data_IF_870937048959
#
_entry.id   IF_870937048959
#
_cell.length_a   1.000
_cell.length_b   1.000
_cell.length_c   1.000
_cell.angle_alpha   90.00
_cell.angle_beta   90.00
_cell.angle_gamma   90.00
#
_symmetry.space_group_name_H-M   'P 1'
#
loop_
_entity.id
_entity.type
_entity.pdbx_description
1 polymer ?
#
# COMPACT_ATOMS: atom_id res chain seq x y z
N UNK A 1 -57.95 30.27 23.48
CA UNK A 1 -59.64 30.67 23.96
C UNK A 1 -59.81 32.43 24.68
N UNK A 2 -58.53 32.09 26.06
CA UNK A 2 -58.55 33.66 26.69
C UNK A 2 -58.58 34.76 25.93
N UNK A 3 -57.86 35.01 24.66
CA UNK A 3 -57.68 36.19 24.38
C UNK A 3 -59.29 36.50 23.17
N UNK A 4 -59.90 35.30 22.83
CA UNK A 4 -61.11 36.02 21.96
C UNK A 4 -61.97 36.20 22.96
N UNK A 5 -62.60 35.74 24.44
CA UNK A 5 -63.21 36.00 25.02
C UNK A 5 -62.91 37.59 25.78
N UNK A 6 -61.78 37.72 26.07
CA UNK A 6 -61.11 39.14 26.14
C UNK A 6 -61.88 40.22 25.03
N UNK A 7 -61.28 39.94 23.58
CA UNK A 7 -61.86 40.81 22.47
C UNK A 7 -63.24 41.04 22.39
N UNK A 8 -64.05 39.80 22.64
CA UNK A 8 -65.47 39.73 22.54
C UNK A 8 -66.17 40.94 23.72
N UNK A 9 -66.18 40.39 24.92
CA UNK A 9 -66.12 41.18 25.93
C UNK A 9 -65.79 42.68 25.63
N UNK A 10 -64.74 43.02 25.34
CA UNK A 10 -63.92 44.76 25.14
C UNK A 10 -64.71 45.10 24.18
N UNK A 11 -65.09 44.50 23.11
CA UNK A 11 -65.97 45.09 21.42
C UNK A 11 -67.40 45.26 22.25
N UNK A 12 -68.06 44.41 23.15
CA UNK A 12 -69.61 44.21 23.66
C UNK A 12 -69.43 45.78 24.93
N UNK A 13 -68.49 45.96 25.47
CA UNK A 13 -68.11 46.93 26.45
C UNK A 13 -68.27 48.39 26.25
N UNK A 14 -67.19 48.38 24.89
CA UNK A 14 -67.34 49.52 23.97
C UNK A 14 -68.36 49.78 22.96
N UNK A 15 -69.10 48.79 22.58
CA UNK A 15 -70.45 49.02 21.64
C UNK A 15 -71.78 49.63 22.60
N UNK A 16 -71.75 49.15 24.16
CA UNK A 16 -72.53 50.19 25.29
C UNK A 16 -72.22 51.60 25.73
N UNK A 17 -70.85 52.24 25.19
CA UNK A 17 -70.51 53.24 25.54
C UNK A 17 -70.06 54.32 25.07
N UNK A 18 -70.36 54.40 23.44
CA UNK A 18 -69.14 55.41 22.74
C UNK A 18 -70.68 55.66 21.77
N UNK A 19 -71.40 56.89 21.68
CA UNK A 19 -71.76 58.06 21.11
C UNK A 19 -71.77 57.25 19.56
N UNK A 20 -72.94 58.24 18.84
CA UNK A 20 -73.24 57.66 17.12
C UNK A 20 -71.83 58.50 16.45
N UNK A 21 -71.21 59.69 16.85
CA UNK A 21 -69.94 60.14 16.51
C UNK A 21 -68.62 59.92 16.34
N UNK A 22 -68.35 58.38 17.15
CA UNK A 22 -67.39 57.52 17.12
C UNK A 22 -67.16 56.54 15.91
N UNK A 23 -68.40 56.38 15.18
CA UNK A 23 -68.12 55.31 14.19
C UNK A 23 -66.70 54.85 13.59
N UNK A 24 -66.40 56.06 12.66
CA UNK A 24 -65.30 56.02 12.05
C UNK A 24 -64.28 55.09 13.01
N UNK A 25 -63.78 55.61 14.34
CA UNK A 25 -63.00 55.03 15.28
C UNK A 25 -63.50 54.18 15.74
N UNK A 26 -64.17 53.27 15.84
CA UNK A 26 -64.80 51.99 16.22
C UNK A 26 -64.60 50.67 15.09
N UNK A 27 -64.68 51.48 13.66
CA UNK A 27 -63.78 50.65 12.45
C UNK A 27 -62.78 50.35 12.34
N UNK A 28 -62.14 51.68 12.53
CA UNK A 28 -60.30 51.45 12.13
C UNK A 28 -59.66 50.83 13.83
N UNK A 29 -60.46 50.69 15.00
CA UNK A 29 -59.84 50.17 15.83
C UNK A 29 -60.53 48.98 15.75
N UNK A 30 -61.74 48.26 15.14
CA UNK A 30 -61.40 46.61 14.88
C UNK A 30 -60.94 46.23 13.57
N UNK A 31 -60.69 46.90 12.75
CA UNK A 31 -59.95 46.81 11.29
C UNK A 31 -58.10 46.93 12.17
N UNK A 32 -57.73 47.29 12.78
CA UNK A 32 -56.84 47.67 13.70
C UNK A 32 -56.46 45.89 14.96
N UNK A 33 -57.26 45.89 15.36
CA UNK A 33 -57.39 44.54 16.24
C UNK A 33 -56.83 43.41 15.32
N UNK A 34 -58.22 43.32 14.33
CA UNK A 34 -58.04 42.50 13.22
C UNK A 34 -56.75 42.22 12.17
N UNK A 35 -56.18 43.57 11.84
CA UNK A 35 -55.17 43.21 10.80
C UNK A 35 -53.65 43.03 11.54
N UNK A 36 -53.46 43.63 12.93
CA UNK A 36 -52.62 43.45 13.66
C UNK A 36 -51.63 42.00 13.74
N UNK A 37 -52.72 41.21 14.28
CA UNK A 37 -52.27 39.80 14.52
C UNK A 37 -52.10 38.91 13.07
N UNK A 38 -52.83 39.42 11.94
CA UNK A 38 -52.60 38.87 10.28
C UNK A 38 -51.19 39.51 10.27
N UNK A 39 -50.94 40.82 10.43
CA UNK A 39 -49.67 41.14 10.08
C UNK A 39 -48.79 40.65 10.59
N UNK A 40 -48.85 39.89 12.16
CA UNK A 40 -47.84 39.62 12.67
C UNK A 40 -47.69 37.80 12.19
N UNK A 41 -48.57 37.43 12.08
CA UNK A 41 -48.73 36.16 11.40
C UNK A 41 -48.12 35.85 9.87
N UNK A 42 -48.01 36.84 9.38
CA UNK A 42 -47.53 37.19 7.63
C UNK A 42 -46.11 37.37 7.98
N UNK A 43 -45.58 38.09 9.04
CA UNK A 43 -44.13 38.48 9.23
C UNK A 43 -43.78 37.55 9.80
N UNK A 44 -44.08 36.02 10.71
CA UNK A 44 -43.82 35.56 11.54
C UNK A 44 -43.48 34.54 10.16
N UNK A 45 -44.75 34.18 9.25
CA UNK A 45 -44.39 33.22 7.89
C UNK A 45 -43.24 33.49 6.98
N UNK A 46 -42.85 34.98 7.00
CA UNK A 46 -42.12 34.79 5.96
C UNK A 46 -40.17 34.66 7.00
N UNK A 47 -40.60 34.57 7.79
CA UNK A 47 -39.35 33.81 8.42
C UNK A 47 -39.21 32.62 8.52
N UNK A 48 -40.02 32.11 8.30
CA UNK A 48 -40.44 30.28 7.93
C UNK A 48 -40.04 29.95 6.52
N UNK A 49 -40.14 30.92 5.84
CA UNK A 49 -39.68 30.68 3.66
C UNK A 49 -38.53 30.25 3.68
N UNK A 50 -37.21 30.60 4.88
CA UNK A 50 -36.21 29.88 4.14
C UNK A 50 -35.14 29.63 5.42
N UNK A 51 -34.95 28.43 5.38
CA UNK A 51 -33.47 27.62 6.19
C UNK A 51 -32.59 28.75 6.87
N UNK A 52 -32.10 29.51 6.25
CA UNK A 52 -31.76 31.39 6.68
C UNK A 52 -32.39 31.79 7.83
N UNK A 53 -33.44 31.91 7.02
CA UNK A 53 -34.28 33.46 7.83
C UNK A 53 -34.74 32.35 9.86
N UNK A 54 -35.00 31.49 9.21
CA UNK A 54 -35.21 30.34 10.48
C UNK A 54 -34.19 30.66 11.33
N UNK A 55 -33.05 29.83 10.74
CA UNK A 55 -31.76 29.47 11.90
C UNK A 55 -31.24 31.25 12.30
N UNK A 56 -31.26 32.39 12.03
CA UNK A 56 -31.44 33.58 12.59
C UNK A 56 -32.18 34.08 13.69
N UNK A 57 -33.45 34.13 13.01
CA UNK A 57 -34.39 34.33 14.09
C UNK A 57 -33.97 33.02 15.28
N UNK A 58 -34.46 31.82 15.28
CA UNK A 58 -34.14 31.11 16.69
C UNK A 58 -33.02 31.48 17.02
N UNK A 59 -31.90 31.45 16.43
CA UNK A 59 -30.64 32.36 17.53
C UNK A 59 -30.82 33.56 17.90
N UNK A 60 -31.07 34.51 17.29
CA UNK A 60 -31.60 35.34 18.21
C UNK A 60 -32.73 35.65 19.09
N UNK A 61 -33.57 34.13 18.92
CA UNK A 61 -34.60 34.29 20.03
C UNK A 61 -34.04 32.99 21.40
N UNK A 62 -32.73 32.68 20.78
CA UNK A 62 -32.41 31.49 21.97
C UNK A 62 -31.10 31.52 21.85
N UNK A 63 -30.08 32.65 22.16
CA UNK A 63 -28.56 32.50 21.96
C UNK A 63 -27.82 31.83 22.37
N UNK A 64 -28.30 31.53 24.02
CA UNK A 64 -27.94 30.70 24.35
C UNK A 64 -28.01 28.87 24.25
N UNK A 65 -28.65 28.50 23.20
CA UNK A 65 -29.04 27.41 22.57
C UNK A 65 -28.06 26.30 21.92
N UNK A 66 -26.76 25.71 22.36
CA UNK A 66 -26.51 24.67 21.66
C UNK A 66 -26.88 24.39 19.94
N UNK A 67 -27.99 23.94 20.15
CA UNK A 67 -28.48 23.48 19.05
C UNK A 67 -28.86 24.28 18.00
N UNK A 68 -29.10 25.50 18.27
CA UNK A 68 -29.39 26.92 17.66
C UNK A 68 -27.70 27.15 17.22
N UNK A 69 -26.68 27.15 17.84
CA UNK A 69 -25.51 27.20 17.19
C UNK A 69 -24.91 26.15 16.06
N UNK A 70 -25.08 25.22 16.28
CA UNK A 70 -24.58 24.01 15.64
C UNK A 70 -25.81 23.97 13.93
N UNK A 71 -26.97 23.98 14.06
CA UNK A 71 -28.42 24.25 13.08
C UNK A 71 -27.53 25.29 11.98
N UNK A 72 -26.99 26.41 13.09
CA UNK A 72 -26.89 27.95 12.12
C UNK A 72 -25.05 27.59 11.18
N UNK A 73 -24.58 26.59 12.02
CA UNK A 73 -23.18 26.38 11.41
C UNK A 73 -23.30 25.45 10.35
N UNK A 74 -23.97 24.30 10.62
CA UNK A 74 -24.42 23.65 9.35
C UNK A 74 -25.05 24.03 8.41
N UNK A 75 -25.66 25.44 8.06
CA UNK A 75 -26.32 26.08 7.41
C UNK A 75 -25.30 26.75 6.58
N UNK A 76 -24.14 27.82 7.58
CA UNK A 76 -22.96 28.45 7.19
C UNK A 76 -22.10 27.78 6.18
N UNK A 77 -21.71 26.19 6.63
CA UNK A 77 -20.97 25.28 6.50
C UNK A 77 -21.69 24.96 4.31
N UNK A 78 -23.16 24.54 4.44
CA UNK A 78 -23.33 24.23 3.38
C UNK A 78 -23.46 25.22 2.06
N UNK A 79 -23.47 27.29 2.58
CA UNK A 79 -23.36 27.98 2.41
C UNK A 79 -21.19 28.58 1.68
N UNK A 80 -20.59 27.78 1.96
CA UNK A 80 -19.20 27.54 1.91
C UNK A 80 -18.78 28.85 2.88
N UNK A 81 -19.58 29.22 4.11
CA UNK A 81 -18.91 30.07 4.73
C UNK A 81 -18.40 29.11 6.01
N UNK A 82 -17.36 28.37 5.74
CA UNK A 82 -16.62 27.67 6.69
C UNK A 82 -16.19 28.04 8.06
N UNK A 83 -15.35 29.29 8.16
CA UNK A 83 -14.72 30.04 9.22
C UNK A 83 -15.48 30.59 9.98
N UNK A 84 -17.03 30.61 9.75
CA UNK A 84 -17.98 31.27 10.22
C UNK A 84 -18.48 29.92 10.56
N UNK A 85 -18.70 29.26 10.04
CA UNK A 85 -19.57 27.54 10.91
C UNK A 85 -18.87 27.27 12.09
N UNK A 86 -17.50 27.45 11.78
CA UNK A 86 -16.23 26.86 12.72
C UNK A 86 -16.71 27.25 13.72
N UNK A 87 -16.78 28.54 13.61
CA UNK A 87 -16.97 29.15 14.96
C UNK A 87 -18.23 29.56 15.65
N UNK A 88 -19.42 29.06 14.81
CA UNK A 88 -20.91 28.69 15.81
C UNK A 88 -20.68 27.19 16.49
N UNK A 89 -19.92 25.95 15.70
CA UNK A 89 -19.87 25.11 16.06
C UNK A 89 -18.87 24.99 17.62
N UNK A 90 -17.82 26.10 17.48
CA UNK A 90 -17.36 26.30 18.63
C UNK A 90 -18.01 26.75 20.04
N UNK A 91 -19.00 27.48 19.76
CA UNK A 91 -19.95 28.07 20.91
C UNK A 91 -20.70 27.22 21.07
N UNK A 92 -21.35 25.92 19.80
CA UNK A 92 -22.26 24.86 20.11
C UNK A 92 -21.55 24.46 21.73
N UNK A 93 -20.42 23.54 21.02
CA UNK A 93 -19.56 22.68 21.88
C UNK A 93 -19.47 23.60 23.03
N UNK A 94 -18.89 24.81 23.29
CA UNK A 94 -19.16 25.32 24.79
C UNK A 94 -20.34 25.59 25.73
N UNK A 95 -21.36 25.45 25.28
CA UNK A 95 -23.25 25.75 25.65
C UNK A 95 -23.19 24.50 26.00
N UNK A 96 -22.56 22.84 25.72
CA UNK A 96 -23.15 21.67 25.78
C UNK A 96 -21.56 20.84 25.06
N UNK A 97 -20.54 20.52 26.07
CA UNK A 97 -19.36 20.03 25.85
C UNK A 97 -19.68 18.64 25.29
N UNK A 98 -20.34 17.90 25.51
CA UNK A 98 -20.71 16.44 24.93
C UNK A 98 -21.34 16.44 23.79
N UNK A 99 -21.72 17.85 23.30
CA UNK A 99 -22.57 17.72 22.00
C UNK A 99 -21.86 16.80 20.87
N UNK A 100 -21.65 15.47 20.48
CA UNK A 100 -20.86 14.29 19.95
C UNK A 100 -20.85 15.00 18.29
N UNK A 101 -22.25 15.27 17.86
CA UNK A 101 -22.63 15.97 16.43
C UNK A 101 -21.70 16.90 16.06
N UNK A 102 -21.35 18.13 17.32
CA UNK A 102 -21.07 19.46 17.07
C UNK A 102 -19.14 19.41 17.30
N UNK A 103 -19.06 18.05 17.71
CA UNK A 103 -17.16 18.27 17.87
C UNK A 103 -17.22 17.38 16.31
N UNK A 104 -17.84 16.57 16.15
CA UNK A 104 -17.23 15.79 14.65
C UNK A 104 -17.40 16.99 13.48
N UNK A 105 -18.52 17.73 13.52
CA UNK A 105 -18.35 18.78 12.45
C UNK A 105 -17.54 19.64 12.35
N UNK A 106 -17.40 20.42 14.10
CA UNK A 106 -15.77 21.20 14.11
C UNK A 106 -14.67 20.71 13.37
N UNK A 107 -14.32 19.45 14.25
CA UNK A 107 -13.17 18.99 13.52
C UNK A 107 -13.07 18.91 12.05
N UNK A 108 -14.18 18.25 11.22
CA UNK A 108 -14.33 18.22 9.85
C UNK A 108 -13.82 19.55 9.40
N UNK A 109 -14.28 20.54 9.83
CA UNK A 109 -13.83 21.86 9.41
C UNK A 109 -12.78 22.59 9.73
N UNK A 110 -12.34 22.02 10.76
CA UNK A 110 -11.11 22.90 10.99
C UNK A 110 -9.51 22.47 10.22
N UNK A 111 -8.84 23.84 10.08
CA UNK A 111 -7.69 23.78 9.28
C UNK A 111 -6.31 23.45 9.94
N UNK A 112 -6.41 23.63 11.34
CA UNK A 112 -5.33 22.83 12.24
C UNK A 112 -5.78 21.22 12.74
N UNK A 113 -5.20 20.29 12.05
CA UNK A 113 -4.81 18.69 12.02
C UNK A 113 -5.01 18.32 13.96
N UNK A 114 -3.99 19.34 14.13
CA UNK A 114 -3.97 18.82 16.01
C UNK A 114 -4.92 19.14 17.19
N UNK A 115 -5.72 20.04 16.23
CA UNK A 115 -6.88 20.67 16.97
C UNK A 115 -8.10 20.00 16.86
N UNK A 116 -8.20 19.34 15.38
CA UNK A 116 -9.41 18.80 14.74
C UNK A 116 -9.18 17.11 15.14
N UNK A 117 -8.07 16.33 15.69
CA UNK A 117 -7.57 14.94 16.63
C UNK A 117 -8.01 15.17 17.79
N UNK A 118 -8.54 16.47 18.31
CA UNK A 118 -8.42 16.71 19.84
C UNK A 118 -10.18 16.06 19.67
N UNK A 119 -10.58 16.97 19.06
CA UNK A 119 -12.07 17.48 19.32
C UNK A 119 -12.25 15.37 18.67
N UNK A 120 -12.27 15.14 17.86
CA UNK A 120 -12.01 13.57 17.15
C UNK A 120 -12.24 12.62 18.73
N UNK A 121 -11.13 12.98 18.96
CA UNK A 121 -10.69 11.85 20.28
C UNK A 121 -11.69 12.29 21.29
N UNK A 122 -12.37 13.33 21.74
CA UNK A 122 -13.80 13.44 22.88
C UNK A 122 -14.79 12.97 21.85
N UNK A 123 -14.73 12.60 20.41
CA UNK A 123 -15.90 12.21 20.03
C UNK A 123 -16.21 10.71 20.00
N UNK A 124 -14.86 10.17 20.23
CA UNK A 124 -14.79 8.61 20.81
C UNK A 124 -14.53 8.03 21.68
N UNK A 125 -14.55 9.60 23.05
CA UNK A 125 -14.39 8.98 24.03
C UNK A 125 -15.66 9.32 24.54
N UNK A 126 -16.65 9.73 24.05
CA UNK A 126 -18.29 9.80 24.08
C UNK A 126 -19.31 8.74 23.78
N UNK A 127 -18.26 8.48 22.51
CA UNK A 127 -19.24 6.98 21.68
C UNK A 127 -18.22 6.41 21.07
N UNK A 128 -17.61 5.43 21.50
CA UNK A 128 -16.81 4.66 20.60
C UNK A 128 -16.65 4.37 19.38
N UNK A 129 -17.72 3.25 19.02
CA UNK A 129 -18.49 3.14 18.10
C UNK A 129 -19.58 4.15 16.91
N UNK A 130 -18.37 5.12 16.86
CA UNK A 130 -18.41 6.54 16.38
C UNK A 130 -18.12 6.58 14.88
N UNK A 131 -18.74 5.94 13.61
CA UNK A 131 -18.12 5.23 12.50
C UNK A 131 -17.62 6.94 11.65
N UNK A 132 -18.21 8.20 12.05
CA UNK A 132 -17.59 9.08 11.12
C UNK A 132 -15.87 9.76 11.64
N UNK A 133 -16.42 9.58 13.12
CA UNK A 133 -15.18 9.96 13.52
C UNK A 133 -14.07 9.25 13.50
N UNK A 134 -14.00 7.71 13.68
CA UNK A 134 -12.66 7.39 12.53
C UNK A 134 -12.40 7.53 10.82
N UNK A 135 -13.77 7.67 10.31
CA UNK A 135 -13.65 8.08 8.62
C UNK A 135 -12.85 9.63 8.82
N UNK A 136 -13.16 10.95 9.72
CA UNK A 136 -12.54 11.78 10.21
C UNK A 136 -11.07 11.96 9.94
N UNK A 137 -10.75 10.75 11.06
CA UNK A 137 -9.21 10.63 11.57
C UNK A 137 -8.50 10.01 10.24
N UNK A 138 -8.84 8.85 9.88
CA UNK A 138 -8.43 8.22 8.80
C UNK A 138 -7.90 9.16 7.65
N UNK A 139 -8.74 9.92 7.36
CA UNK A 139 -8.52 11.47 6.40
C UNK A 139 -8.20 12.30 6.75
N UNK A 140 -7.49 12.81 7.95
CA UNK A 140 -6.63 13.44 8.46
C UNK A 140 -4.99 13.18 8.26
N UNK A 141 -5.23 11.35 8.74
CA UNK A 141 -3.49 10.48 8.75
C UNK A 141 -3.53 10.57 7.59
N UNK A 142 -4.39 9.96 6.90
CA UNK A 142 -3.57 9.76 5.00
C UNK A 142 -3.20 11.59 4.49
N UNK A 143 -3.73 12.43 4.34
CA UNK A 143 -3.16 14.09 4.47
C UNK A 143 -1.84 14.15 4.88
N UNK A 144 -1.60 13.52 5.84
CA UNK A 144 -0.73 13.89 6.99
C UNK A 144 0.74 13.34 6.21
N UNK A 145 0.00 11.75 5.85
CA UNK A 145 1.30 10.82 5.39
C UNK A 145 1.59 11.45 4.45
N UNK A 146 0.55 11.71 3.62
CA UNK A 146 1.16 12.56 2.11
C UNK A 146 2.12 13.85 1.95
N UNK A 147 1.71 14.66 3.26
CA UNK A 147 2.27 15.64 3.48
C UNK A 147 3.98 15.38 3.76
N UNK A 148 3.96 14.17 4.32
CA UNK A 148 5.35 13.69 5.12
C UNK A 148 5.93 13.33 4.27
N UNK A 149 5.42 12.23 3.37
CA UNK A 149 6.24 12.10 2.03
C UNK A 149 6.63 13.25 1.28
N UNK A 150 5.83 14.29 0.86
CA UNK A 150 6.05 15.61 0.35
C UNK A 150 7.45 16.37 0.83
N UNK A 151 7.25 16.39 2.53
CA UNK A 151 8.83 17.06 3.48
C UNK A 151 9.60 15.69 3.53
N UNK A 152 9.82 14.69 3.03
CA UNK A 152 11.09 13.38 3.10
C UNK A 152 10.49 12.08 2.42
N UNK A 153 10.98 12.91 0.64
CA UNK A 153 10.67 11.58 -0.08
C UNK A 153 11.73 10.27 -0.19
N UNK A 154 12.61 10.51 0.54
CA UNK A 154 13.58 9.10 0.82
C UNK A 154 13.25 8.36 2.19
N UNK A 155 12.02 8.34 2.70
CA UNK A 155 12.00 8.08 3.94
C UNK A 155 10.62 6.90 3.58
N UNK A 156 10.64 5.72 4.38
CA UNK A 156 9.88 4.57 3.64
C UNK A 156 8.50 4.71 4.66
N UNK A 157 8.56 4.93 5.90
CA UNK A 157 7.76 5.10 6.59
C UNK A 157 6.75 5.49 6.69
N UNK A 158 6.62 6.64 5.76
CA UNK A 158 4.90 6.99 5.72
C UNK A 158 4.28 6.49 4.63
N UNK A 159 5.31 5.74 3.59
CA UNK A 159 4.57 4.67 2.52
C UNK A 159 4.37 3.66 2.81
N UNK A 160 4.81 2.74 3.93
CA UNK A 160 4.29 1.54 4.64
C UNK A 160 3.17 2.20 5.56
N UNK A 161 2.89 3.01 6.11
CA UNK A 161 1.55 3.55 6.59
C UNK A 161 0.45 3.60 5.98
N UNK A 162 0.30 4.24 4.82
CA UNK A 162 -0.50 4.52 3.39
C UNK A 162 -1.28 3.16 3.23
N UNK A 163 0.13 2.06 3.03
CA UNK A 163 0.33 0.61 2.39
C UNK A 163 -1.09 -0.01 3.14
N UNK A 164 -0.80 0.07 4.24
CA UNK A 164 -1.69 -0.70 5.39
C UNK A 164 -3.34 0.16 5.56
N UNK A 165 -2.78 1.28 5.40
CA UNK A 165 -4.39 1.84 5.56
C UNK A 165 -5.38 1.86 4.19
N UNK A 166 -4.89 1.84 3.32
CA UNK A 166 -4.82 1.27 1.80
C UNK A 166 -5.28 -0.30 1.76
N UNK A 167 -4.72 -1.53 1.88
CA UNK A 167 -4.91 -2.32 2.77
C UNK A 167 -5.92 -2.63 3.70
N UNK A 168 -6.36 -1.99 4.74
CA UNK A 168 -7.53 -2.43 5.50
C UNK A 168 -9.28 -1.85 4.63
N UNK A 169 -8.48 -0.79 3.77
CA UNK A 169 -9.77 -0.33 3.36
C UNK A 169 -10.14 -1.51 1.78
N UNK A 170 -9.45 -2.28 1.57
CA UNK A 170 -9.43 -3.61 0.41
C UNK A 170 -8.91 -2.54 -0.72
N UNK A 171 -8.44 -1.51 -0.92
CA UNK A 171 -7.59 -0.58 -1.70
C UNK A 171 -6.59 -1.45 -2.46
N UNK A 172 -6.07 -3.15 -2.82
CA UNK A 172 -5.18 -3.29 -2.80
C UNK A 172 -4.25 -3.19 -3.84
N UNK A 173 -4.59 -2.63 -4.74
CA UNK A 173 -3.77 -1.83 -5.97
C UNK A 173 -3.00 -0.60 -5.46
N UNK A 174 -3.88 0.33 -4.43
CA UNK A 174 -3.23 1.12 -3.94
C UNK A 174 -1.76 1.22 -2.93
N UNK A 175 -2.53 -0.16 -2.65
CA UNK A 175 -1.46 -0.47 -1.17
C UNK A 175 -0.27 -1.04 -1.77
N UNK A 176 -0.44 -1.84 -2.78
CA UNK A 176 0.39 -2.58 -3.51
C UNK A 176 1.32 -1.14 -3.86
N UNK A 177 1.24 -0.10 -4.79
CA UNK A 177 1.99 0.85 -5.16
C UNK A 177 2.72 1.78 -4.15
N UNK A 178 2.24 1.47 -2.75
CA UNK A 178 3.03 2.22 -1.73
C UNK A 178 3.60 1.38 -1.15
N UNK A 179 3.72 -0.02 -1.24
CA UNK A 179 4.45 -1.29 -0.55
C UNK A 179 5.58 -0.97 -1.46
N UNK A 180 5.76 -1.40 -2.80
CA UNK A 180 6.81 -1.21 -4.03
C UNK A 180 7.23 -0.17 -3.46
N UNK A 181 6.90 1.64 -3.56
CA UNK A 181 7.64 2.43 -3.38
C UNK A 181 8.36 2.02 -2.06
N UNK A 182 8.10 1.47 -0.77
CA UNK A 182 9.27 1.54 0.01
C UNK A 182 9.99 0.20 0.36
N UNK A 183 9.72 -0.39 -0.55
CA UNK A 183 10.75 -1.57 -0.44
C UNK A 183 11.92 -1.04 -1.62
N UNK A 184 11.61 0.24 -2.20
CA UNK A 184 12.17 0.69 -3.63
C UNK A 184 13.09 1.48 -2.73
N UNK A 185 12.85 2.59 -1.71
CA UNK A 185 13.49 3.35 -0.96
C UNK A 185 14.56 2.91 0.42
N UNK A 186 13.96 1.78 0.87
CA UNK A 186 14.92 0.75 1.85
C UNK A 186 14.62 -1.03 1.46
N UNK A 187 15.94 -1.00 0.58
CA UNK A 187 15.54 -2.27 0.23
C UNK A 187 16.34 -3.56 0.68
N UNK A 188 17.22 -3.12 2.02
CA UNK A 188 17.79 -3.72 3.12
C UNK A 188 16.65 -3.48 4.48
N UNK A 189 15.98 -3.08 4.53
CA UNK A 189 15.33 -2.70 5.89
C UNK A 189 13.92 -3.70 6.07
N UNK A 190 14.30 -4.20 7.20
CA UNK A 190 13.55 -5.46 7.91
C UNK A 190 11.92 -5.41 8.04
N UNK A 191 11.87 -3.99 8.69
CA UNK A 191 10.43 -3.86 8.82
C UNK A 191 9.51 -4.03 6.95
N UNK A 192 9.99 -3.18 6.34
CA UNK A 192 9.56 -3.20 5.09
C UNK A 192 9.25 -4.46 4.62
N UNK A 193 10.00 -5.48 4.26
CA UNK A 193 9.76 -6.61 4.80
C UNK A 193 8.60 -7.22 5.37
N UNK A 194 8.95 -7.04 6.14
CA UNK A 194 7.43 -7.56 7.25
C UNK A 194 6.44 -7.27 6.81
N UNK A 195 5.93 -5.60 6.50
CA UNK A 195 4.90 -5.60 6.29
C UNK A 195 4.27 -5.68 5.39
N UNK A 196 4.79 -6.24 4.19
CA UNK A 196 4.73 -6.58 3.03
C UNK A 196 4.39 -7.59 2.55
N UNK A 197 5.44 -8.89 3.55
CA UNK A 197 4.49 -9.99 3.84
C UNK A 197 3.47 -10.35 4.56
N UNK A 198 3.69 -9.34 5.45
CA UNK A 198 1.61 -9.08 6.58
C UNK A 198 0.24 -9.09 5.04
N UNK A 199 1.13 -8.23 3.88
CA UNK A 199 0.03 -7.89 3.13
C UNK A 199 -0.30 -9.00 2.44
N UNK A 200 0.39 -9.77 1.77
CA UNK A 200 0.77 -10.79 0.84
C UNK A 200 -0.01 -11.85 1.91
N UNK A 201 -0.07 -11.93 2.70
CA UNK A 201 -0.64 -13.18 3.53
C UNK A 201 -1.72 -13.11 4.03
N UNK A 202 -1.90 -11.92 4.18
CA UNK A 202 -3.53 -11.50 4.31
C UNK A 202 -4.26 -12.09 2.57
N UNK A 203 -3.67 -11.68 1.58
CA UNK A 203 -4.13 -12.26 0.39
C UNK A 203 -3.79 -13.74 -0.04
N UNK A 204 -3.50 -14.09 0.09
CA UNK A 204 -2.69 -15.55 -0.05
C UNK A 204 -1.29 -15.93 0.35
N UNK A 205 -1.70 -17.43 1.70
CA UNK A 205 -0.75 -16.98 2.77
C UNK A 205 0.82 -17.97 1.85
N UNK A 206 0.21 -18.44 0.69
CA UNK A 206 1.34 -19.30 0.02
C UNK A 206 1.52 -18.72 -1.65
N UNK A 207 1.05 -17.25 -1.50
CA UNK A 207 1.48 -16.35 -3.01
C UNK A 207 3.12 -16.22 -2.62
N UNK A 208 4.02 -16.50 -4.46
CA UNK A 208 5.39 -15.68 -4.23
C UNK A 208 5.68 -14.88 -3.37
N UNK A 209 5.59 -13.74 -3.51
CA UNK A 209 5.89 -12.45 -2.80
C UNK A 209 5.53 -12.50 -1.19
N UNK A 210 4.63 -13.39 -0.72
CA UNK A 210 4.74 -13.63 0.72
C UNK A 210 5.52 -14.22 1.34
N UNK A 211 5.95 -15.56 0.76
CA UNK A 211 6.98 -16.38 0.90
C UNK A 211 8.13 -15.61 0.98
N UNK A 212 8.25 -14.92 -0.08
CA UNK A 212 9.93 -14.40 -0.33
C UNK A 212 10.20 -13.32 0.73
N UNK A 213 9.00 -12.10 0.98
CA UNK A 213 8.95 -11.54 2.36
C UNK A 213 8.83 -12.06 3.43
N UNK A 214 8.58 -12.85 3.81
CA UNK A 214 8.71 -14.02 5.12
C UNK A 214 10.40 -14.91 5.15
N UNK A 215 10.61 -15.16 4.46
CA UNK A 215 12.10 -16.31 4.30
C UNK A 215 12.84 -14.71 4.56
N UNK A 216 12.77 -13.81 4.55
CA UNK A 216 13.97 -12.67 4.26
C UNK A 216 13.98 -12.17 5.81
N UNK A 217 12.55 -12.28 6.54
CA UNK A 217 12.27 -11.39 7.58
C UNK A 217 12.62 -12.69 8.89
N UNK A 218 12.40 -13.78 8.43
CA UNK A 218 13.35 -15.28 9.19
C UNK A 218 14.35 -15.24 9.05
N UNK A 219 15.58 -15.12 7.80
CA UNK A 219 16.54 -14.93 7.91
C UNK A 219 17.29 -13.66 8.64
N UNK A 220 16.29 -12.66 8.46
CA UNK A 220 16.90 -11.13 9.56
C UNK A 220 16.68 -12.11 11.27
N UNK A 221 16.04 -12.02 11.64
CA UNK A 221 15.77 -12.70 12.87
C UNK A 221 16.36 -13.84 13.41
N UNK A 222 17.48 -14.42 12.54
CA UNK A 222 18.79 -15.53 12.43
C UNK A 222 17.52 -16.81 12.85
N UNK A 223 16.20 -16.66 12.65
CA UNK A 223 15.64 -17.73 12.24
C UNK A 223 15.71 -18.89 10.82
N UNK A 224 16.87 -19.62 10.96
CA UNK A 224 17.15 -20.21 9.76
C UNK A 224 16.21 -21.10 9.04
N UNK A 225 15.95 -21.66 10.08
CA UNK A 225 15.10 -23.11 9.87
C UNK A 225 13.67 -22.58 8.60
N UNK A 226 13.10 -21.64 9.88
CA UNK A 226 11.49 -20.68 9.58
C UNK A 226 12.04 -20.17 7.95
N UNK A 227 13.20 -19.74 7.57
CA UNK A 227 13.84 -19.14 6.39
C UNK A 227 13.58 -20.21 4.98
N UNK A 228 14.71 -21.34 5.64
CA UNK A 228 14.39 -22.61 4.73
C UNK A 228 13.05 -22.75 4.26
N UNK A 229 12.16 -23.38 5.10
CA UNK A 229 11.16 -23.67 4.79
C UNK A 229 9.81 -22.77 4.14
N UNK A 230 10.59 -21.42 4.17
CA UNK A 230 9.78 -20.47 3.29
C UNK A 230 10.47 -20.68 1.81
N UNK A 231 11.26 -20.51 1.42
CA UNK A 231 12.39 -21.23 0.29
C UNK A 231 12.40 -22.53 -0.47
N UNK A 232 11.62 -23.84 0.28
CA UNK A 232 11.28 -24.46 -0.06
C UNK A 232 10.33 -24.38 -0.87
N UNK A 233 8.54 -24.12 -0.05
CA UNK A 233 7.38 -23.67 -0.90
C UNK A 233 8.02 -22.69 -1.93
N UNK A 234 8.84 -22.00 -2.06
CA UNK A 234 8.65 -20.63 -3.31
C UNK A 234 9.11 -21.56 -4.25
N UNK A 235 10.16 -22.53 -4.01
CA UNK A 235 10.94 -23.44 -5.38
C UNK A 235 9.47 -24.42 -5.46
N UNK A 236 8.34 -25.29 -4.94
CA UNK A 236 7.83 -25.77 -4.98
C UNK A 236 6.71 -25.09 -6.31
N UNK A 237 6.89 -23.85 -5.66
CA UNK A 237 5.64 -23.12 -6.91
C UNK A 237 6.58 -21.94 -8.10
N UNK A 238 7.64 -22.20 -8.39
CA UNK A 238 8.43 -21.57 -8.86
C UNK A 238 9.89 -22.00 -8.92
N UNK A 239 10.32 -22.48 -10.06
CA UNK A 239 11.93 -22.99 -10.26
C UNK A 239 12.26 -22.16 -11.52
N UNK A 240 12.33 -20.83 -10.98
CA UNK A 240 13.07 -20.10 -12.54
C UNK A 240 14.84 -19.67 -12.01
N UNK A 241 15.06 -18.73 -12.71
CA UNK A 241 16.81 -18.32 -12.43
C UNK A 241 16.96 -17.85 -11.38
N UNK A 242 16.00 -16.37 -11.38
CA UNK A 242 15.56 -15.45 -10.19
C UNK A 242 15.52 -16.29 -8.96
N UNK A 243 14.59 -17.05 -8.37
CA UNK A 243 14.34 -17.94 -7.04
C UNK A 243 15.54 -18.85 -7.09
N UNK A 244 15.92 -19.56 -7.33
CA UNK A 244 17.40 -20.22 -7.48
C UNK A 244 18.39 -19.91 -7.17
N UNK A 245 18.88 -18.29 -7.45
CA UNK A 245 19.75 -17.66 -7.32
C UNK A 245 19.31 -16.95 -6.13
N UNK A 246 18.28 -16.36 -5.60
CA UNK A 246 17.72 -15.79 -4.28
C UNK A 246 18.37 -16.91 -3.59
N UNK A 247 17.49 -18.71 -3.50
CA UNK A 247 18.35 -19.50 -2.70
C UNK A 247 19.25 -19.80 -2.53
N UNK A 248 20.17 -19.86 -3.50
CA UNK A 248 21.95 -19.83 -3.41
C UNK A 248 22.47 -18.91 -2.68
N UNK A 249 22.20 -17.38 -2.74
CA UNK A 249 22.43 -16.42 -1.89
C UNK A 249 22.04 -16.24 -0.44
N UNK A 250 20.86 -16.99 -0.19
CA UNK A 250 20.47 -17.80 1.19
C UNK A 250 21.41 -18.30 1.97
N UNK A 251 21.89 -19.46 0.98
CA UNK A 251 22.57 -20.07 1.46
C UNK A 251 24.21 -20.21 1.80
N UNK A 252 24.51 -19.24 0.76
CA UNK A 252 25.44 -18.00 0.99
C UNK A 252 26.00 -17.80 2.25
N UNK A 253 24.77 -16.95 2.53
CA UNK A 253 24.77 -15.73 3.53
C UNK A 253 24.70 -16.88 4.80
N UNK A 254 24.24 -17.97 5.33
CA UNK A 254 24.23 -18.60 6.10
C UNK A 254 25.69 -19.81 6.44
N UNK A 255 26.81 -19.58 5.48
CA UNK A 255 27.90 -20.28 5.50
C UNK A 255 27.63 -21.59 4.70
N UNK A 256 26.23 -21.97 4.21
CA UNK A 256 26.16 -23.61 3.59
C UNK A 256 26.75 -22.98 1.81
N UNK A 257 28.08 -23.63 1.68
CA UNK A 257 28.93 -22.71 0.23
C UNK A 257 28.41 -24.26 -0.50
N UNK A 258 28.42 -25.76 0.19
CA UNK A 258 27.83 -26.72 -0.55
C UNK A 258 26.27 -26.49 -1.35
N UNK A 259 25.24 -25.87 -0.45
CA UNK A 259 23.75 -26.01 -1.32
C UNK A 259 23.83 -24.55 -2.00
N UNK A 260 24.46 -24.08 -1.40
CA UNK A 260 24.88 -22.05 -2.40
C UNK A 260 24.91 -23.05 -3.98
N UNK A 261 26.33 -23.61 -3.90
CA UNK A 261 27.19 -24.10 -5.59
C UNK A 261 25.93 -24.65 -5.86
N UNK A 262 24.90 -25.74 -5.11
CA UNK A 262 23.81 -26.31 -6.49
C UNK A 262 22.86 -25.81 -7.17
N UNK A 263 22.20 -24.48 -5.86
CA UNK A 263 21.71 -23.32 -6.76
C UNK A 263 21.56 -22.82 -7.89
N UNK A 264 22.93 -22.08 -7.48
CA UNK A 264 23.89 -20.99 -8.51
C UNK A 264 24.04 -21.83 -9.81
N UNK A 265 24.23 -23.24 -9.86
CA UNK A 265 24.74 -24.09 -10.63
C UNK A 265 23.36 -24.46 -11.61
N UNK A 266 22.09 -24.87 -11.07
CA UNK A 266 21.01 -25.17 -11.38
C UNK A 266 19.92 -23.48 -12.29
N UNK A 267 20.83 -22.54 -11.27
CA UNK A 267 20.16 -21.31 -11.75
C UNK A 267 20.56 -21.04 -13.26
N UNK A 268 21.61 -21.14 -13.70
CA UNK A 268 23.02 -20.89 -14.60
C UNK A 268 22.35 -21.85 -15.97
N UNK A 269 21.77 -22.85 -15.14
CA UNK A 269 21.22 -24.04 -16.46
C UNK A 269 20.32 -23.42 -17.07
N UNK A 270 19.20 -22.87 -16.45
CA UNK A 270 17.87 -22.03 -17.04
C UNK A 270 18.33 -20.81 -17.61
N UNK A 271 19.50 -19.96 -17.52
CA UNK A 271 19.58 -18.47 -18.04
C UNK A 271 20.97 -18.07 -18.19
N UNK A 272 21.95 -17.93 -18.90
CA UNK A 272 23.52 -17.92 -18.88
C UNK A 272 23.19 -16.24 -18.90
N UNK A 273 23.62 -15.38 -17.56
CA UNK A 273 23.50 -14.06 -17.41
C UNK A 273 24.83 -13.41 -16.87
N UNK A 274 25.41 -12.32 -16.71
CA UNK A 274 26.57 -11.32 -16.90
C UNK A 274 27.26 -11.76 -15.37
N UNK A 275 26.34 -11.85 -14.44
CA UNK A 275 26.47 -12.00 -12.89
C UNK A 275 27.62 -12.89 -12.37
N UNK A 276 27.42 -14.29 -13.77
CA UNK A 276 28.70 -15.16 -13.36
C UNK A 276 29.62 -14.80 -13.99
N UNK A 277 30.02 -14.09 -14.91
CA UNK A 277 31.62 -13.29 -15.08
C UNK A 277 32.00 -12.75 -13.75
N UNK A 278 31.22 -12.29 -12.75
CA UNK A 278 31.75 -11.76 -11.30
C UNK A 278 31.92 -13.15 -10.93
N UNK A 279 31.82 -13.78 -10.56
CA UNK A 279 31.67 -15.33 -9.80
C UNK A 279 33.52 -15.94 -10.39
N UNK A 280 33.47 -15.95 -11.86
CA UNK A 280 34.25 -16.47 -12.63
C UNK A 280 35.49 -14.80 -11.94
N UNK A 281 35.49 -14.15 -11.98
CA UNK A 281 36.39 -13.04 -11.55
C UNK A 281 36.71 -13.09 -10.20
N UNK A 282 36.19 -13.61 -9.35
CA UNK A 282 36.34 -14.09 -7.77
C UNK A 282 36.96 -15.34 -8.09
N UNK A 283 36.94 -16.18 -8.81
CA UNK A 283 37.83 -17.39 -9.17
C UNK A 283 39.55 -17.06 -9.55
N UNK A 284 39.52 -16.29 -10.37
CA UNK A 284 40.87 -15.36 -11.06
C UNK A 284 41.38 -14.45 -9.73
N UNK A 285 40.71 -14.12 -9.10
CA UNK A 285 41.35 -13.17 -7.67
C UNK A 285 41.74 -13.96 -6.20
N UNK A 286 41.19 -15.01 -6.20
CA UNK A 286 40.96 -16.15 -4.91
C UNK A 286 42.35 -16.62 -5.72
N UNK A 287 42.86 -17.24 -6.79
CA UNK A 287 44.03 -17.56 -7.39
C UNK A 287 45.15 -16.74 -7.28
N UNK A 288 45.41 -15.94 -7.42
CA UNK A 288 46.13 -14.81 -7.37
C UNK A 288 46.90 -14.05 -5.96
N UNK A 289 45.31 -14.20 -5.13
CA UNK A 289 45.60 -14.33 -3.72
C UNK A 289 46.43 -15.48 -3.27
N UNK A 290 45.81 -16.62 -3.68
CA UNK A 290 47.24 -17.74 -2.96
C UNK A 290 48.36 -17.80 -3.30
N UNK A 291 48.55 -17.30 -4.45
CA UNK A 291 49.89 -17.40 -4.62
C UNK A 291 51.04 -15.83 -4.25
N UNK A 292 50.38 -15.42 -3.61
CA UNK A 292 50.89 -14.29 -2.40
C UNK A 292 51.18 -14.88 -1.30
N UNK A 293 49.77 -15.61 -1.02
CA UNK A 293 49.44 -16.31 0.41
C UNK A 293 48.98 -17.50 0.52
N UNK A 294 50.12 -18.84 0.61
CA UNK A 294 49.66 -19.94 0.26
C UNK A 294 49.51 -20.82 1.50
N UNK A 295 49.84 -20.42 2.58
CA UNK A 295 49.61 -20.82 3.60
C UNK A 295 48.04 -20.58 4.30
N UNK A 296 47.02 -19.61 3.33
CA UNK A 296 45.80 -19.18 3.88
C UNK A 296 44.88 -20.82 3.71
N UNK A 297 44.51 -20.92 4.46
CA UNK A 297 43.69 -22.27 4.98
C UNK A 297 42.43 -21.99 3.92
N UNK A 298 41.78 -20.69 4.77
CA UNK A 298 40.51 -20.46 4.48
C UNK A 298 40.37 -19.62 3.38
N UNK A 299 41.66 -19.05 2.39
CA UNK A 299 41.38 -18.74 1.15
C UNK A 299 41.18 -19.88 -0.16
N UNK A 300 42.22 -21.07 0.57
CA UNK A 300 42.52 -21.85 -0.42
C UNK A 300 41.18 -22.83 -0.38
N UNK A 301 40.72 -22.99 0.81
CA UNK A 301 39.28 -23.58 1.11
C UNK A 301 37.70 -22.84 0.00
N UNK A 302 38.10 -21.46 -0.14
CA UNK A 302 36.56 -20.87 -0.63
C UNK A 302 37.24 -20.71 -2.14
N UNK A 303 38.40 -20.46 -2.63
CA UNK A 303 38.93 -20.93 -4.10
C UNK A 303 38.43 -22.28 -4.50
N UNK A 304 38.94 -23.21 -3.76
CA UNK A 304 38.21 -24.51 -4.05
C UNK A 304 36.68 -24.88 -4.18
N UNK A 305 36.30 -24.47 -3.34
CA UNK A 305 34.65 -24.30 -3.13
C UNK A 305 33.91 -24.01 -4.63
N UNK A 306 34.78 -22.47 -4.57
CA UNK A 306 34.14 -22.30 -6.05
C UNK A 306 34.94 -22.87 -7.38
N UNK A 307 35.88 -23.40 -7.40
CA UNK A 307 36.23 -24.06 -8.99
C UNK A 307 35.38 -25.01 -9.08
N UNK A 308 34.83 -26.40 -7.39
CA UNK A 308 33.89 -27.55 -7.57
C UNK A 308 32.87 -26.54 -8.06
N UNK A 309 32.34 -25.85 -7.56
CA UNK A 309 30.99 -25.56 -8.03
C UNK A 309 30.99 -24.67 -9.17
N UNK A 310 31.82 -24.43 -9.99
CA UNK A 310 31.68 -24.88 -11.47
C UNK A 310 32.19 -26.16 -12.07
N UNK A 311 32.30 -26.87 -11.62
CA UNK A 311 32.83 -28.32 -12.42
C UNK A 311 34.52 -27.66 -13.29
N UNK A 312 35.24 -27.06 -12.64
CA UNK A 312 36.39 -26.77 -13.46
C UNK A 312 37.70 -27.29 -12.78
N UNK A 313 38.56 -27.81 -13.01
CA UNK A 313 39.41 -28.69 -12.62
C UNK A 313 40.90 -27.60 -12.82
N UNK A 314 41.33 -27.91 -11.85
CA UNK A 314 43.21 -27.19 -11.58
C UNK A 314 43.91 -27.53 -13.00
N UNK A 315 43.99 -28.70 -13.87
CA UNK A 315 44.34 -29.23 -14.79
C UNK A 315 44.09 -28.57 -16.02
N UNK A 316 42.92 -28.02 -16.14
CA UNK A 316 42.33 -27.48 -17.28
C UNK A 316 42.30 -25.93 -17.41
N UNK A 317 43.63 -25.37 -16.29
CA UNK A 317 43.30 -24.14 -15.86
C UNK A 317 45.58 -23.76 -15.84
N UNK A 318 46.19 -24.93 -16.11
CA UNK A 318 47.60 -24.81 -15.88
C UNK A 318 47.91 -24.97 -17.18
N UNK A 319 47.45 -25.77 -18.53
CA UNK A 319 47.51 -25.81 -19.78
C UNK A 319 48.40 -23.89 -20.28
N UNK A 320 47.56 -22.88 -19.79
CA UNK A 320 47.92 -21.49 -19.99
C UNK A 320 49.40 -21.20 -19.41
N UNK A 321 50.08 -21.84 -18.69
CA UNK A 321 51.31 -21.82 -18.07
C UNK A 321 52.49 -21.65 -19.57
N UNK A 322 51.59 -22.57 -21.25
CA UNK A 322 52.58 -22.03 -21.88
C UNK A 322 52.82 -20.74 -22.53
N UNK A 323 51.16 -20.15 -22.87
CA UNK A 323 50.98 -19.35 -23.46
C UNK A 323 51.75 -17.79 -22.96
N UNK A 324 52.02 -17.59 -21.32
CA UNK A 324 52.66 -16.49 -21.19
C UNK A 324 54.40 -16.60 -21.18
N UNK A 325 54.74 -17.88 -21.74
CA UNK A 325 56.34 -17.75 -21.88
C UNK A 325 56.78 -17.07 -23.00
N UNK A 326 56.02 -16.80 -24.21
CA UNK A 326 56.13 -15.65 -25.29
C UNK A 326 55.40 -14.98 -25.48
N UNK A 327 55.45 -13.91 -24.57
CA UNK A 327 55.01 -12.51 -24.52
C UNK A 327 53.91 -12.25 -25.91
N UNK A 328 52.94 -12.18 -25.58
CA UNK A 328 52.17 -10.42 -25.97
C UNK A 328 50.68 -10.56 -24.67
N UNK A 329 50.85 -9.15 -23.85
CA UNK A 329 49.30 -9.13 -23.70
C UNK A 329 48.37 -8.89 -24.03
N UNK A 330 47.97 -10.18 -23.67
CA UNK A 330 46.41 -10.17 -24.23
C UNK A 330 45.63 -9.79 -22.77
N UNK A 331 44.32 -8.39 -23.21
CA UNK A 331 43.76 -8.23 -22.59
C UNK A 331 42.63 -9.72 -21.42
N UNK A 332 42.54 -8.72 -20.25
CA UNK A 332 41.64 -9.55 -19.36
C UNK A 332 40.07 -10.12 -20.12
N UNK A 333 39.53 -9.46 -20.64
CA UNK A 333 38.59 -9.87 -21.34
C UNK A 333 38.78 -10.95 -22.87
N UNK A 334 39.90 -10.79 -23.14
CA UNK A 334 40.30 -11.97 -24.12
C UNK A 334 40.87 -13.31 -23.26
N UNK A 335 40.88 -13.54 -22.06
CA UNK A 335 41.01 -14.76 -21.64
C UNK A 335 39.69 -15.27 -20.55
N UNK A 336 39.29 -14.10 -20.20
CA UNK A 336 37.41 -14.69 -20.16
C UNK A 336 36.47 -14.99 -20.88
N UNK A 337 36.79 -14.33 -22.22
CA UNK A 337 36.23 -14.84 -23.37
C UNK A 337 36.50 -16.37 -23.84
N UNK A 338 37.88 -16.83 -23.99
CA UNK A 338 37.81 -18.06 -24.25
C UNK A 338 37.83 -18.84 -23.54
N UNK A 339 37.90 -18.56 -22.04
CA UNK A 339 37.90 -19.89 -21.12
C UNK A 339 36.20 -19.71 -21.41
N UNK A 340 35.30 -19.11 -21.17
CA UNK A 340 33.61 -19.34 -21.51
C UNK A 340 33.29 -20.03 -22.13
N UNK A 341 33.95 -19.82 -23.58
CA UNK A 341 34.03 -20.39 -25.34
C UNK A 341 34.34 -22.24 -25.45
N UNK A 342 35.41 -22.62 -24.30
CA UNK A 342 36.12 -23.39 -24.17
C UNK A 342 35.39 -24.20 -23.13
N UNK A 343 34.74 -23.48 -22.22
CA UNK A 343 33.67 -24.77 -20.92
C UNK A 343 32.62 -24.93 -22.16
N UNK A 344 32.27 -23.96 -23.02
CA UNK A 344 30.81 -24.25 -24.12
C UNK A 344 31.61 -25.62 -24.68
N UNK A 345 32.50 -25.90 -25.27
CA UNK A 345 33.22 -27.22 -26.45
C UNK A 345 33.54 -28.04 -25.42
N UNK A 346 33.58 -28.19 -23.84
CA UNK A 346 33.88 -29.10 -23.50
C UNK A 346 32.55 -30.06 -22.78
N UNK A 347 31.35 -29.42 -22.58
CA UNK A 347 30.20 -29.55 -22.10
C UNK A 347 29.30 -30.43 -23.28
N UNK A 348 29.38 -30.01 -24.57
CA UNK A 348 29.31 -30.70 -25.61
C UNK A 348 29.72 -32.06 -25.97
N UNK A 349 31.31 -32.06 -25.70
CA UNK A 349 32.30 -33.33 -26.19
C UNK A 349 31.60 -34.37 -25.33
N UNK A 350 31.69 -34.10 -24.03
CA UNK A 350 31.02 -34.95 -22.83
C UNK A 350 29.33 -35.55 -23.15
N UNK A 351 28.50 -34.82 -24.22
CA UNK A 351 27.27 -35.29 -24.63
C UNK A 351 27.90 -35.93 -26.01
N UNK A 352 28.23 -35.89 -26.61
CA UNK A 352 28.72 -36.56 -28.08
C UNK A 352 29.28 -38.33 -27.22
N UNK A 353 30.09 -38.05 -26.27
CA UNK A 353 30.61 -39.64 -25.76
C UNK A 353 29.73 -40.29 -24.87
N UNK A 354 29.01 -39.76 -24.48
CA UNK A 354 27.35 -40.60 -23.68
C UNK A 354 26.76 -41.34 -24.94
N UNK A 355 26.59 -40.53 -25.74
CA UNK A 355 25.28 -41.33 -26.71
C UNK A 355 26.14 -42.33 -27.78
N UNK A 356 27.22 -42.28 -27.44
CA UNK A 356 28.30 -43.61 -28.21
C UNK A 356 28.24 -44.66 -27.34
N UNK A 357 28.09 -44.23 -25.89
CA UNK A 357 28.49 -45.74 -25.26
C UNK A 357 27.23 -46.80 -24.60
N UNK A 358 25.86 -46.60 -25.47
CA UNK A 358 24.55 -47.30 -25.13
C UNK A 358 24.06 -48.21 -25.82
N UNK A 359 25.27 -48.58 -26.37
CA UNK A 359 24.60 -49.71 -28.00
C UNK A 359 24.88 -51.67 -27.46
N UNK A 360 25.66 -51.54 -26.54
CA UNK A 360 25.72 -53.06 -25.95
C UNK A 360 25.19 -53.69 -24.15
N UNK A 361 24.28 -54.02 -24.32
CA UNK A 361 23.99 -55.12 -23.44
C UNK A 361 22.22 -55.38 -23.16
N UNK A 362 21.47 -56.13 -23.52
CA UNK A 362 20.22 -56.38 -23.51
C UNK A 362 19.33 -57.39 -22.06
N UNK A 363 18.16 -56.99 -22.34
CA UNK A 363 16.82 -57.28 -21.48
C UNK A 363 16.15 -56.02 -20.85
N UNK A 364 14.88 -56.17 -21.80
CA UNK A 364 13.82 -56.20 -21.73
C UNK A 364 13.35 -56.57 -20.12
N UNK A 365 12.13 -55.36 -20.13
CA UNK A 365 10.91 -55.60 -20.75
C UNK A 365 9.64 -54.70 -20.74
N UNK A 366 9.29 -54.21 -21.66
CA UNK A 366 8.51 -52.93 -21.97
C UNK A 366 6.84 -53.01 -21.27
N UNK A 367 5.77 -52.08 -21.34
CA UNK A 367 4.81 -51.96 -22.09
C UNK A 367 3.80 -50.94 -21.04
N UNK A 368 3.18 -49.68 -21.83
CA UNK A 368 3.04 -49.74 -23.30
C UNK A 368 2.99 -48.38 -23.81
N UNK A 369 2.70 -48.09 -25.29
CA UNK A 369 2.73 -47.38 -26.14
C UNK A 369 1.14 -46.88 -26.57
N UNK A 370 1.41 -45.54 -26.81
CA UNK A 370 -0.31 -45.31 -27.26
C UNK A 370 -0.06 -44.19 -28.66
N UNK A 371 0.53 -44.42 -29.52
CA UNK A 371 0.45 -43.81 -30.64
C UNK A 371 -0.63 -43.37 -31.47
N UNK A 372 -0.53 -41.76 -31.45
CA UNK A 372 -1.95 -41.31 -32.31
C UNK A 372 -1.98 -40.15 -33.47
N UNK A 373 -1.77 -40.34 -34.73
CA UNK A 373 -0.98 -39.95 -35.87
C UNK A 373 -1.91 -38.61 -36.20
N UNK A 374 -0.72 -37.67 -36.54
CA UNK A 374 -0.80 -35.83 -37.65
C UNK A 374 -2.28 -36.14 -37.83
N UNK A 375 -2.59 -35.11 -38.45
CA UNK A 375 -1.65 -34.22 -39.36
C UNK A 375 -2.02 -32.66 -39.86
N UNK A 376 -1.24 -32.14 -40.10
CA UNK A 376 -1.00 -30.56 -40.58
C UNK A 376 -2.72 -30.36 -41.24
N UNK A 377 -2.78 -28.96 -40.47
CA UNK A 377 -3.74 -28.09 -41.48
C UNK A 377 -3.01 -26.31 -41.15
N UNK A 378 -2.66 -25.85 -41.70
CA UNK A 378 -2.70 -24.42 -41.92
C UNK A 378 -4.42 -23.87 -41.53
N UNK A 379 -4.73 -22.64 -40.96
CA UNK A 379 -5.87 -22.10 -41.02
C UNK A 379 -4.82 -20.62 -39.95
N UNK A 380 -5.18 -19.41 -40.58
CA UNK A 380 -5.44 -18.06 -41.02
C UNK A 380 -6.71 -17.90 -39.53
N UNK A 381 -5.44 -16.90 -38.74
CA UNK A 381 -6.30 -16.32 -37.13
C UNK A 381 -6.52 -14.98 -38.01
N UNK A 382 -8.00 -14.86 -38.83
CA UNK A 382 -8.67 -13.40 -39.03
C UNK A 382 -9.02 -12.59 -37.58
N UNK A 383 -8.15 -11.64 -37.70
CA UNK A 383 -8.58 -10.36 -36.72
C UNK A 383 -10.54 -10.19 -36.64
N UNK A 384 -10.62 -10.27 -35.54
CA UNK A 384 -11.62 -9.49 -35.46
C UNK A 384 -11.67 -8.32 -34.49
N UNK A 385 -11.68 -7.33 -35.49
CA UNK A 385 -11.81 -5.72 -34.92
C UNK A 385 -13.41 -5.66 -34.35
N UNK A 386 -14.00 -5.05 -33.08
CA UNK A 386 -15.05 -4.87 -33.08
C UNK A 386 -14.80 -3.45 -32.64
N UNK A 387 -15.26 -2.28 -33.09
CA UNK A 387 -15.79 -0.48 -32.45
C UNK A 387 -17.09 -0.41 -33.29
N UNK A 388 -17.80 0.48 -33.60
CA UNK A 388 -17.99 1.33 -32.57
C UNK A 388 -18.61 1.14 -31.08
#
# INVERSE_FOLDING_TARGET
>A
MGVIILVTIGVDVMRRHWSNHSRLLRILFVVFLVAMPICRTVIRNRVWLSRDTLARSGLQALPNNAKMHYNYANLLAAKGQTKRAVQHYKTAVSLWPSYISAHNNLAHYMTNKTQALAHLTEVIRLQPCHANAYTNIADIYHRLLRFAIDCEKTNPAPHLSLATIHQELGELTSAQLHYDKALQLAPRQADVYYNVGLFFEKQDPFNLPSLRALARVHRKAGQNLEAEICFAKILEIRSDHATLDMVGTFYYNIGNAYKATNFFREAYALEPTEEIAVHLKAIHHYRSAIRLKPEDDLLQKNYKALLDLYHLDNATILDNREITANGTATTVDDVVGREASRVYVLSHKNDTDRSNRNSDLPGSVALGQGLGMLPDRQMSLTVEKESP
#
